data_IF_680821895423
#
_entry.id   IF_680821895423
#
_cell.length_a   1.000
_cell.length_b   1.000
_cell.length_c   1.000
_cell.angle_alpha   90.00
_cell.angle_beta   90.00
_cell.angle_gamma   90.00
#
_symmetry.space_group_name_H-M   'P 1'
#
loop_
_entity.id
_entity.type
_entity.pdbx_description
1 polymer ?
#
# COMPACT_ATOMS: atom_id res chain seq x y z
N UNK A 1 -10.99 -19.80 24.66
CA UNK A 1 -11.04 -20.94 24.05
C UNK A 1 -12.18 -20.51 22.34
N UNK A 2 -11.24 -20.83 21.37
CA UNK A 2 -11.33 -20.04 20.08
C UNK A 2 -12.37 -21.09 19.92
N UNK A 3 -13.21 -21.67 19.98
CA UNK A 3 -14.43 -22.45 19.21
C UNK A 3 -15.44 -21.69 18.82
N UNK A 4 -15.75 -20.70 19.12
CA UNK A 4 -17.06 -19.56 19.11
C UNK A 4 -16.89 -18.76 17.88
N UNK A 5 -15.70 -18.32 17.03
CA UNK A 5 -15.07 -17.69 16.01
C UNK A 5 -15.46 -17.97 14.53
N UNK A 6 -16.34 -19.22 14.37
CA UNK A 6 -16.10 -20.21 13.05
C UNK A 6 -14.92 -19.93 12.30
N UNK A 7 -13.71 -20.06 13.33
CA UNK A 7 -12.43 -20.15 12.50
C UNK A 7 -12.09 -22.04 12.57
N UNK A 8 -11.12 -22.29 11.31
CA UNK A 8 -10.62 -22.97 11.56
C UNK A 8 -9.31 -23.36 11.78
N UNK A 9 -8.56 -23.51 12.83
CA UNK A 9 -7.06 -23.34 13.18
C UNK A 9 -5.85 -24.49 13.03
N UNK A 10 -5.05 -24.54 12.13
CA UNK A 10 -4.53 -25.34 11.63
C UNK A 10 -3.05 -24.77 12.31
N UNK A 11 -2.28 -25.53 12.34
CA UNK A 11 -1.06 -25.95 12.62
C UNK A 11 0.26 -25.98 12.13
N UNK A 12 1.19 -24.86 11.17
CA UNK A 12 2.09 -25.30 10.27
C UNK A 12 3.16 -24.87 10.20
N UNK A 13 4.20 -25.50 9.80
CA UNK A 13 5.61 -25.42 9.36
C UNK A 13 6.21 -24.99 8.37
N UNK A 14 5.94 -23.68 8.02
CA UNK A 14 6.13 -23.09 6.71
C UNK A 14 7.76 -23.06 6.05
N UNK A 15 8.54 -23.74 7.12
CA UNK A 15 9.76 -24.36 6.66
C UNK A 15 10.17 -25.27 5.33
N UNK A 16 8.78 -26.49 5.77
CA UNK A 16 8.79 -28.07 5.10
C UNK A 16 7.78 -28.48 4.96
N UNK A 17 6.57 -27.80 5.54
CA UNK A 17 5.60 -28.75 5.35
C UNK A 17 4.71 -28.06 4.35
N UNK A 18 4.05 -29.09 3.16
CA UNK A 18 3.45 -28.57 2.11
C UNK A 18 2.26 -28.03 2.52
N UNK A 19 1.73 -26.77 1.64
CA UNK A 19 0.70 -25.90 2.09
C UNK A 19 -0.53 -26.61 0.70
N UNK A 20 -2.01 -26.55 1.11
CA UNK A 20 -2.88 -26.83 0.06
C UNK A 20 -2.57 -25.83 -1.12
N UNK A 21 -2.72 -26.58 -2.07
CA UNK A 21 -2.86 -25.63 -3.80
C UNK A 21 -4.17 -24.81 -4.00
N UNK A 22 -4.41 -23.43 -4.27
CA UNK A 22 -5.16 -22.89 -4.71
C UNK A 22 -6.34 -22.89 -3.61
N UNK A 23 -6.16 -23.35 -2.54
CA UNK A 23 -7.40 -23.15 -1.45
C UNK A 23 -8.12 -21.51 -0.82
N UNK A 24 -6.50 -20.78 -1.19
CA UNK A 24 -7.05 -19.24 -0.26
C UNK A 24 -7.47 -18.33 -1.27
N UNK A 25 -8.29 -17.31 -1.12
CA UNK A 25 -8.93 -16.23 -1.22
C UNK A 25 -7.47 -15.02 -1.00
N UNK A 26 -7.18 -15.08 0.08
CA UNK A 26 -6.39 -14.34 0.95
C UNK A 26 -5.78 -14.73 1.48
N UNK A 27 -4.16 -14.43 1.74
CA UNK A 27 -2.71 -14.76 2.66
C UNK A 27 -2.65 -13.60 3.50
N UNK A 28 -2.52 -13.45 4.41
CA UNK A 28 -2.14 -12.72 5.57
C UNK A 28 -0.75 -13.53 6.25
N UNK A 29 0.46 -12.53 6.16
CA UNK A 29 1.23 -13.20 7.04
C UNK A 29 2.20 -11.70 7.94
N UNK A 30 2.24 -11.81 8.98
CA UNK A 30 2.56 -10.73 9.97
C UNK A 30 3.59 -10.95 10.62
N UNK A 31 4.97 -10.14 10.84
CA UNK A 31 6.03 -10.36 11.40
C UNK A 31 6.50 -12.20 11.59
N UNK A 32 6.74 -13.19 10.57
CA UNK A 32 6.60 -14.34 10.36
C UNK A 32 7.65 -14.48 9.29
N UNK A 33 7.33 -13.84 8.21
CA UNK A 33 8.85 -14.16 7.48
C UNK A 33 10.63 -13.97 7.88
N UNK A 34 10.45 -13.39 8.42
CA UNK A 34 11.79 -13.22 9.41
C UNK A 34 12.39 -14.32 9.94
N UNK A 35 11.23 -15.31 10.40
CA UNK A 35 11.46 -16.34 11.56
C UNK A 35 12.19 -17.67 10.07
N UNK A 36 12.08 -17.18 9.07
CA UNK A 36 12.30 -18.48 7.96
C UNK A 36 13.48 -18.62 7.56
N UNK A 37 13.86 -19.68 7.42
CA UNK A 37 15.00 -19.98 7.06
C UNK A 37 15.23 -20.34 5.24
N UNK A 38 14.28 -20.07 4.59
CA UNK A 38 14.20 -20.01 3.18
C UNK A 38 13.19 -19.27 2.75
N UNK A 39 12.93 -17.65 2.97
CA UNK A 39 12.10 -16.96 2.90
C UNK A 39 11.33 -17.31 1.63
N UNK A 40 12.24 -17.29 0.14
CA UNK A 40 11.84 -17.11 -0.88
C UNK A 40 11.16 -18.41 -1.21
N UNK A 41 11.72 -19.85 -0.65
CA UNK A 41 10.82 -20.81 -0.72
C UNK A 41 9.42 -21.09 -0.16
N UNK A 42 9.45 -20.32 0.69
CA UNK A 42 8.26 -20.77 1.88
C UNK A 42 7.47 -19.37 0.98
N UNK A 43 7.63 -18.21 0.42
CA UNK A 43 6.81 -17.05 -0.20
C UNK A 43 5.72 -17.56 -1.37
N UNK A 44 7.18 -18.63 -2.03
CA UNK A 44 6.70 -19.86 -3.13
C UNK A 44 5.49 -20.74 -3.04
N UNK A 45 5.48 -21.44 -1.56
CA UNK A 45 4.38 -22.29 -1.00
C UNK A 45 3.47 -21.29 -1.02
N UNK A 46 3.36 -20.17 0.01
CA UNK A 46 2.28 -19.11 0.23
C UNK A 46 1.39 -18.60 -1.09
N UNK A 47 2.00 -18.31 -2.36
CA UNK A 47 1.55 -17.92 -3.31
C UNK A 47 0.55 -18.85 -4.37
N UNK A 48 1.32 -20.18 -4.19
CA UNK A 48 0.77 -21.73 -4.84
C UNK A 48 -0.22 -21.75 -4.29
N UNK A 49 -0.42 -21.39 -3.05
CA UNK A 49 -1.41 -21.93 -2.08
C UNK A 49 -3.03 -20.60 -2.62
N UNK A 50 -2.83 -19.95 -3.31
CA UNK A 50 -3.69 -18.59 -3.55
C UNK A 50 -4.78 -19.40 -4.80
N UNK A 51 -5.84 -19.05 -4.74
CA UNK A 51 -6.80 -19.78 -5.83
C UNK A 51 -5.81 -18.28 -7.15
N UNK A 52 -6.73 -18.18 -8.40
CA UNK A 52 -6.73 -17.42 -9.34
C UNK A 52 -7.63 -16.40 -8.79
N UNK A 53 -6.39 -15.37 -8.76
CA UNK A 53 -7.04 -13.79 -8.37
C UNK A 53 -7.29 -13.30 -7.06
N UNK A 54 -6.68 -14.58 -6.40
CA UNK A 54 -6.48 -14.22 -4.71
C UNK A 54 -5.20 -13.50 -4.05
N UNK A 55 -5.36 -13.33 -3.04
CA UNK A 55 -4.31 -11.78 -2.87
C UNK A 55 -3.40 -12.08 -1.66
N UNK A 56 -2.36 -11.67 -1.30
CA UNK A 56 -0.62 -11.97 -0.30
C UNK A 56 -0.79 -10.62 0.11
N UNK A 57 -0.77 -10.81 1.29
CA UNK A 57 -0.18 -9.35 2.00
C UNK A 57 0.52 -10.03 3.04
N UNK A 58 2.20 -9.69 3.45
CA UNK A 58 3.10 -10.06 4.01
C UNK A 58 3.66 -8.76 4.77
N UNK A 59 3.32 -8.90 5.59
CA UNK A 59 4.11 -7.64 6.67
C UNK A 59 5.58 -8.16 7.37
N UNK A 60 6.59 -7.33 7.14
CA UNK A 60 7.44 -7.23 8.37
C UNK A 60 8.69 -5.93 8.85
N UNK A 61 8.95 -6.20 10.17
CA UNK A 61 9.52 -5.52 10.46
C UNK A 61 10.83 -4.87 9.91
N UNK A 62 11.29 -3.84 9.56
CA UNK A 62 12.56 -2.99 8.68
C UNK A 62 13.30 -2.73 9.80
N UNK A 63 14.51 -2.47 10.44
CA UNK A 63 15.45 -2.45 11.60
C UNK A 63 16.36 -1.59 10.74
N UNK A 64 16.61 -1.12 9.51
CA UNK A 64 17.96 -0.53 9.21
C UNK A 64 18.21 0.62 9.82
N UNK A 65 17.15 1.43 9.90
CA UNK A 65 17.18 2.70 10.60
C UNK A 65 18.50 2.33 12.00
N UNK A 66 17.91 1.50 12.50
CA UNK A 66 18.24 1.38 14.40
C UNK A 66 19.63 0.53 14.03
N UNK A 67 20.08 -0.36 13.07
CA UNK A 67 21.34 -0.94 12.59
C UNK A 67 21.86 -0.16 12.11
N UNK A 68 21.65 0.74 11.16
CA UNK A 68 22.67 1.45 10.10
C UNK A 68 22.40 3.12 10.33
N UNK A 69 21.97 3.45 11.02
CA UNK A 69 21.44 4.88 11.15
C UNK A 69 21.52 5.09 12.61
N UNK A 70 22.50 4.90 13.51
CA UNK A 70 22.32 5.00 15.31
C UNK A 70 21.85 6.28 14.99
N UNK A 71 22.61 7.18 15.26
CA UNK A 71 22.65 8.66 15.45
C UNK A 71 21.54 9.40 14.59
N UNK A 72 20.82 8.64 13.62
CA UNK A 72 19.56 9.54 13.28
C UNK A 72 18.25 8.76 14.18
N UNK A 73 18.44 7.69 14.69
CA UNK A 73 17.02 7.75 15.32
C UNK A 73 16.24 8.59 15.95
N UNK A 74 15.19 8.74 16.04
CA UNK A 74 14.42 9.52 16.16
C UNK A 74 13.78 9.46 17.84
N UNK A 75 14.42 9.91 18.88
CA UNK A 75 14.03 9.69 20.37
C UNK A 75 13.95 10.90 21.36
N UNK A 76 13.21 10.99 21.94
CA UNK A 76 12.42 12.26 22.76
C UNK A 76 12.63 11.52 23.88
N UNK A 77 13.20 12.39 25.02
CA UNK A 77 14.02 13.39 24.86
C UNK A 77 15.95 12.88 23.88
N UNK A 78 16.31 13.50 23.44
CA UNK A 78 17.38 13.78 22.65
C UNK A 78 18.52 13.03 23.71
N UNK A 79 18.68 12.98 24.63
CA UNK A 79 19.74 12.48 25.97
C UNK A 79 19.63 11.38 26.10
N UNK A 80 18.14 10.78 25.61
CA UNK A 80 18.00 9.60 25.90
C UNK A 80 18.35 8.24 24.72
N UNK A 81 18.70 8.67 23.74
CA UNK A 81 19.16 8.21 22.47
C UNK A 81 20.58 6.92 22.81
N UNK A 82 21.22 7.84 23.40
CA UNK A 82 22.70 6.80 23.12
C UNK A 82 22.12 5.29 23.54
N UNK A 83 21.34 5.46 25.06
CA UNK A 83 21.14 4.03 26.48
C UNK A 83 20.12 3.42 25.38
N UNK A 84 19.03 4.32 24.95
CA UNK A 84 17.77 3.38 23.86
C UNK A 84 18.62 2.88 22.83
N UNK A 85 19.61 3.41 21.98
CA UNK A 85 20.25 2.71 20.63
C UNK A 85 20.87 1.60 21.35
N UNK A 86 22.04 1.74 22.09
CA UNK A 86 22.83 1.15 23.24
C UNK A 86 21.83 -0.50 23.08
N UNK A 87 20.78 -0.59 23.93
CA UNK A 87 19.88 -1.30 23.86
C UNK A 87 19.19 -2.37 23.08
N UNK A 88 18.48 -1.49 22.31
CA UNK A 88 18.04 -1.91 21.14
C UNK A 88 18.94 -2.92 20.53
N UNK A 89 20.27 -2.33 19.80
CA UNK A 89 21.39 -3.03 19.17
C UNK A 89 21.62 -4.50 19.84
N UNK A 90 22.10 -4.53 21.19
CA UNK A 90 22.34 -5.41 21.88
C UNK A 90 20.99 -7.17 21.37
N UNK A 91 19.83 -6.43 21.83
CA UNK A 91 18.89 -6.68 21.49
C UNK A 91 18.78 -7.47 20.42
N UNK A 92 18.92 -6.63 19.06
CA UNK A 92 19.10 -7.21 17.86
C UNK A 92 20.24 -7.79 17.45
N UNK A 93 21.55 -7.47 17.91
CA UNK A 93 22.57 -8.49 17.95
C UNK A 93 22.37 -9.65 18.29
N UNK A 94 21.51 -10.40 20.02
CA UNK A 94 21.26 -11.34 20.17
C UNK A 94 19.90 -12.02 19.29
N UNK A 95 19.30 -11.62 18.87
CA UNK A 95 17.97 -12.09 18.06
C UNK A 95 18.65 -12.80 16.60
N UNK A 96 19.68 -12.00 15.70
CA UNK A 96 20.47 -12.30 14.91
C UNK A 96 21.67 -13.21 14.98
N UNK A 97 21.77 -13.74 16.37
CA UNK A 97 22.46 -15.05 16.89
C UNK A 97 21.72 -16.08 16.78
N UNK A 98 20.61 -15.88 17.15
CA UNK A 98 19.15 -17.22 17.25
C UNK A 98 18.77 -17.07 15.86
N UNK A 99 19.44 -16.34 14.85
CA UNK A 99 18.72 -16.50 13.25
C UNK A 99 17.29 -15.86 12.54
N UNK A 100 17.48 -15.02 13.31
CA UNK A 100 16.54 -13.95 12.47
C UNK A 100 17.27 -13.18 11.29
N UNK A 101 16.49 -13.09 10.67
CA UNK A 101 16.93 -12.23 9.26
C UNK A 101 16.26 -10.47 8.91
N UNK A 102 16.99 -9.90 9.41
CA UNK A 102 16.93 -8.80 9.77
C UNK A 102 16.26 -7.87 8.24
N UNK A 103 17.10 -8.63 7.25
CA UNK A 103 17.29 -8.00 5.49
C UNK A 103 15.86 -8.27 4.81
N UNK A 104 15.33 -9.33 5.50
CA UNK A 104 14.07 -10.24 4.18
C UNK A 104 12.92 -8.87 4.22
N UNK A 105 12.38 -8.31 4.97
CA UNK A 105 11.49 -7.01 5.19
C UNK A 105 11.40 -6.44 4.15
N UNK A 106 13.14 -5.77 3.54
CA UNK A 106 13.39 -5.13 2.71
C UNK A 106 12.92 -5.72 1.22
N UNK A 107 13.27 -7.11 1.55
CA UNK A 107 13.06 -8.04 0.17
C UNK A 107 11.89 -8.55 -0.19
N UNK A 108 10.84 -8.83 1.04
CA UNK A 108 9.70 -9.33 0.45
C UNK A 108 9.07 -8.26 -0.62
N UNK A 109 9.40 -7.16 -1.66
CA UNK A 109 8.22 -6.69 -2.81
C UNK A 109 9.20 -7.62 -3.71
N UNK A 110 10.41 -7.76 -3.51
CA UNK A 110 11.28 -8.55 -4.45
C UNK A 110 10.87 -10.47 -4.88
N UNK A 111 10.43 -10.55 -3.08
CA UNK A 111 9.82 -12.26 -2.97
C UNK A 111 8.66 -12.36 -3.99
N UNK A 112 7.34 -11.42 -3.71
CA UNK A 112 6.42 -11.54 -4.51
C UNK A 112 6.35 -11.06 -5.65
N UNK A 113 7.28 -10.26 -6.36
CA UNK A 113 8.20 -10.38 -7.64
C UNK A 113 8.17 -11.28 -8.40
N UNK A 114 9.04 -12.68 -7.91
CA UNK A 114 9.42 -13.37 -8.28
C UNK A 114 8.38 -14.73 -8.46
N UNK A 115 7.63 -14.87 -7.59
CA UNK A 115 6.28 -15.71 -7.68
C UNK A 115 5.19 -15.41 -8.88
N UNK A 116 5.27 -14.71 -10.53
CA UNK A 116 4.87 -14.60 -11.00
C UNK A 116 2.82 -14.11 -10.37
N UNK A 117 3.61 -12.85 -9.36
CA UNK A 117 2.45 -12.15 -8.91
C UNK A 117 2.15 -11.15 -10.07
N UNK A 118 0.58 -10.87 -10.30
CA UNK A 118 0.14 -9.36 -10.68
C UNK A 118 -0.15 -7.89 -9.51
N UNK A 119 -0.38 -6.98 -9.95
CA UNK A 119 -0.97 -6.42 -8.80
C UNK A 119 0.09 -5.93 -7.79
N UNK A 120 1.48 -6.36 -7.98
CA UNK A 120 2.87 -6.50 -6.66
C UNK A 120 3.01 -4.65 -6.45
N UNK A 121 2.78 -4.71 -4.85
CA UNK A 121 2.94 -3.32 -4.57
C UNK A 121 3.92 -3.49 -2.80
N UNK A 122 4.09 -2.11 -2.55
CA UNK A 122 4.69 -2.63 -1.03
C UNK A 122 4.54 -1.07 -0.52
N UNK A 123 4.64 -0.60 0.88
CA UNK A 123 4.38 0.50 1.82
C UNK A 123 5.18 0.61 2.70
N UNK A 124 5.85 1.32 3.16
CA UNK A 124 6.70 1.44 4.22
C UNK A 124 6.24 2.71 5.40
N UNK A 125 6.04 1.91 6.92
CA UNK A 125 5.15 2.58 7.73
C UNK A 125 5.98 2.45 9.07
N UNK A 126 6.08 3.64 9.70
CA UNK A 126 7.04 4.18 10.62
C UNK A 126 6.09 5.24 11.36
N UNK A 127 5.94 4.60 12.86
CA UNK A 127 5.21 5.65 13.57
C UNK A 127 5.77 6.40 15.03
N UNK A 128 5.15 7.20 15.43
CA UNK A 128 5.66 7.36 16.96
C UNK A 128 5.08 6.59 17.82
N UNK A 129 6.17 5.96 19.49
CA UNK A 129 5.62 5.28 20.24
C UNK A 129 5.91 6.34 21.37
N UNK A 130 4.55 7.04 21.50
CA UNK A 130 4.49 7.60 23.43
C UNK A 130 4.98 6.87 24.24
N UNK A 131 5.67 7.12 25.29
CA UNK A 131 5.80 6.51 26.33
C UNK A 131 4.67 6.18 27.22
N UNK A 132 4.62 5.18 27.97
CA UNK A 132 2.77 4.50 28.56
C UNK A 132 1.86 4.41 27.74
N UNK A 133 2.16 4.64 26.19
CA UNK A 133 1.36 3.67 24.95
C UNK A 133 1.62 1.78 25.05
N UNK A 134 0.47 2.00 24.67
CA UNK A 134 0.16 -0.11 24.60
C UNK A 134 1.76 -0.40 23.42
N UNK A 135 2.02 0.32 22.67
CA UNK A 135 3.30 -0.04 21.64
C UNK A 135 4.44 0.21 22.45
N UNK A 136 4.37 0.63 23.62
CA UNK A 136 5.67 1.04 24.30
C UNK A 136 5.33 0.15 25.40
N UNK A 137 3.97 -0.45 25.96
CA UNK A 137 4.26 -1.16 26.55
C UNK A 137 4.83 -2.89 26.36
N UNK A 138 4.63 -2.92 24.91
CA UNK A 138 4.87 -4.39 24.17
C UNK A 138 6.70 -3.71 23.60
N UNK A 139 7.16 -3.04 24.16
CA UNK A 139 8.58 -2.77 23.82
C UNK A 139 9.33 -3.25 25.01
N UNK A 140 8.83 -3.16 26.31
CA UNK A 140 8.67 -3.28 27.53
C UNK A 140 9.14 -4.58 27.34
N UNK A 141 7.88 -5.26 27.47
CA UNK A 141 7.92 -7.02 27.80
C UNK A 141 8.91 -7.41 26.23
N UNK A 142 10.00 -6.91 25.11
CA UNK A 142 10.97 -7.30 24.81
C UNK A 142 11.74 -7.35 25.57
N UNK A 143 11.76 -6.23 26.07
CA UNK A 143 12.98 -5.61 26.97
C UNK A 143 13.51 -6.89 27.80
N UNK A 144 12.31 -6.53 28.73
CA UNK A 144 12.49 -7.73 30.28
C UNK A 144 12.13 -9.16 29.52
N UNK A 145 12.18 -9.78 28.20
CA UNK A 145 12.31 -10.94 27.69
C UNK A 145 13.79 -11.48 27.37
N UNK A 146 14.71 -10.42 27.44
CA UNK A 146 16.12 -10.31 26.39
C UNK A 146 16.84 -9.79 28.04
N UNK A 147 16.59 -9.44 29.18
CA UNK A 147 17.22 -8.78 30.71
C UNK A 147 18.31 -9.76 30.82
N UNK A 148 17.71 -10.59 31.00
CA UNK A 148 19.36 -12.04 31.45
C UNK A 148 20.03 -12.12 30.72
N UNK A 149 19.67 -12.68 29.19
CA UNK A 149 20.80 -12.21 28.14
C UNK A 149 21.58 -11.20 27.93
N UNK A 150 21.09 -10.32 28.19
CA UNK A 150 21.57 -8.78 27.81
C UNK A 150 22.50 -8.27 29.12
N UNK A 151 22.42 -8.68 30.46
CA UNK A 151 23.05 -8.79 31.16
C UNK A 151 24.16 -9.95 30.68
N UNK A 152 23.97 -10.87 30.73
CA UNK A 152 25.18 -11.60 30.58
C UNK A 152 25.98 -11.32 29.49
N UNK A 153 25.88 -11.07 28.59
CA UNK A 153 26.94 -10.14 27.49
C UNK A 153 27.94 -9.61 28.05
N UNK A 154 27.58 -9.21 28.95
CA UNK A 154 29.23 -7.89 29.51
C UNK A 154 28.64 -6.97 28.71
N UNK A 155 28.45 -5.75 27.62
CA UNK A 155 28.07 -5.38 26.97
C UNK A 155 26.64 -3.96 27.19
N UNK A 156 25.95 -4.59 28.56
CA UNK A 156 24.65 -3.36 28.95
C UNK A 156 24.80 -4.24 30.35
N UNK A 157 24.28 -3.32 31.20
CA UNK A 157 24.30 -3.04 32.54
C UNK A 157 22.44 -2.64 32.89
N UNK A 158 22.26 -3.33 34.06
CA UNK A 158 20.64 -3.21 34.66
C UNK A 158 20.56 -1.66 34.73
N UNK A 159 21.23 -0.70 35.03
CA UNK A 159 20.90 0.83 35.16
C UNK A 159 20.30 1.53 33.90
N UNK A 160 21.44 0.84 32.45
CA UNK A 160 20.63 1.17 31.26
C UNK A 160 19.67 0.34 30.51
N UNK A 161 19.34 -0.79 31.64
CA UNK A 161 17.77 -1.34 31.10
C UNK A 161 16.70 -0.46 31.81
N UNK A 162 16.89 -0.06 32.90
CA UNK A 162 16.18 0.62 33.57
C UNK A 162 15.80 2.04 33.17
N UNK A 163 16.76 3.14 32.35
CA UNK A 163 16.65 4.25 31.85
C UNK A 163 15.79 3.86 30.59
N UNK A 164 15.98 2.53 29.97
CA UNK A 164 15.38 2.43 28.75
C UNK A 164 13.76 2.71 28.93
N UNK A 165 13.75 1.02 30.17
CA UNK A 165 12.13 1.14 30.45
C UNK A 165 11.59 2.62 30.85
N UNK A 166 12.56 3.07 31.82
CA UNK A 166 11.85 4.52 32.73
C UNK A 166 11.41 5.38 31.71
N UNK A 167 12.30 5.55 30.76
CA UNK A 167 11.56 6.45 29.41
C UNK A 167 10.50 6.18 29.06
N UNK A 168 10.53 4.38 28.08
CA UNK A 168 9.08 4.07 27.70
C UNK A 168 7.59 3.91 29.05
N UNK A 169 7.86 4.22 29.81
CA UNK A 169 6.50 4.15 30.63
C UNK A 169 6.62 6.09 31.08
N UNK A 170 7.29 6.91 30.67
CA UNK A 170 7.56 8.29 30.57
C UNK A 170 6.66 9.26 29.42
N UNK A 171 5.34 9.05 29.88
CA UNK A 171 4.10 9.76 28.93
C UNK A 171 4.95 11.18 27.95
N UNK A 172 5.41 11.48 28.60
CA UNK A 172 6.81 13.22 28.03
C UNK A 172 7.29 12.51 27.10
N UNK A 173 8.14 11.48 26.78
CA UNK A 173 9.36 10.71 26.21
C UNK A 173 8.51 9.91 24.39
N UNK A 174 9.66 9.63 23.80
CA UNK A 174 9.09 9.49 22.55
C UNK A 174 10.21 8.81 21.90
N UNK A 175 10.05 7.47 21.00
CA UNK A 175 10.72 6.87 20.00
C UNK A 175 9.64 6.64 18.32
N UNK A 176 10.94 6.71 17.40
CA UNK A 176 10.04 6.44 16.22
C UNK A 176 10.14 4.66 16.24
N UNK A 177 9.27 3.87 15.94
CA UNK A 177 9.14 2.71 16.15
C UNK A 177 10.07 2.14 14.89
N UNK A 178 10.81 0.74 14.64
CA UNK A 178 11.35 0.68 13.30
C UNK A 178 10.03 -0.09 12.43
N UNK A 179 10.24 0.51 11.01
CA UNK A 179 9.38 0.87 10.04
C UNK A 179 8.89 -0.90 9.98
N UNK A 180 7.62 -0.81 9.38
CA UNK A 180 6.98 -2.18 9.00
C UNK A 180 6.96 -2.06 7.17
N UNK A 181 7.38 -3.39 6.56
CA UNK A 181 7.39 -2.94 5.26
C UNK A 181 6.00 -4.10 5.10
N UNK A 182 5.00 -3.33 4.66
CA UNK A 182 3.72 -4.42 3.74
C UNK A 182 4.44 -4.65 2.43
N UNK A 183 4.06 -5.85 2.26
CA UNK A 183 4.32 -6.19 0.60
C UNK A 183 3.23 -6.72 -0.10
N UNK A 184 2.61 -6.54 -1.12
CA UNK A 184 1.30 -7.64 -1.19
C UNK A 184 1.26 -7.53 -3.16
N UNK A 185 0.64 -8.86 -3.30
CA UNK A 185 0.47 -9.46 -5.13
C UNK A 185 -0.72 -10.32 -4.94
N UNK A 186 -1.01 -10.30 -6.45
CA UNK A 186 -2.63 -10.90 -6.54
C UNK A 186 -1.96 -12.53 -7.59
N UNK A 187 -2.26 -12.88 -7.13
CA UNK A 187 -2.85 -13.95 -8.28
C UNK A 187 -3.42 -14.39 -9.50
N UNK A 188 -2.66 -14.15 -10.65
CA UNK A 188 -3.06 -14.18 -12.09
C UNK A 188 -4.83 -14.87 -11.77
N UNK A 189 -6.05 -14.65 -13.06
CA UNK A 189 -6.76 -15.23 -13.05
C UNK A 189 -6.77 -16.23 -13.95
N UNK A 190 -7.21 -17.80 -13.86
CA UNK A 190 -6.62 -18.55 -14.56
C UNK A 190 -7.09 -18.66 -16.12
N UNK A 191 -7.46 -17.60 -16.60
CA UNK A 191 -8.00 -17.61 -18.35
C UNK A 191 -6.63 -17.51 -19.53
N UNK A 192 -6.39 -18.73 -20.01
CA UNK A 192 -6.27 -18.56 -21.62
C UNK A 192 -5.04 -17.83 -22.46
N UNK A 193 -4.27 -18.03 -22.91
CA UNK A 193 -3.16 -17.40 -23.78
C UNK A 193 -3.87 -16.56 -24.49
N UNK A 194 -2.90 -15.34 -24.24
CA UNK A 194 -3.70 -13.89 -25.10
C UNK A 194 -3.36 -12.40 -24.88
N UNK A 195 -1.30 -13.11 -25.06
CA UNK A 195 -0.38 -11.74 -25.52
C UNK A 195 0.03 -11.50 -23.73
N UNK A 196 1.30 -11.41 -24.25
CA UNK A 196 2.18 -10.51 -23.04
C UNK A 196 1.82 -8.89 -22.63
N UNK A 197 0.49 -8.60 -22.32
CA UNK A 197 0.47 -7.50 -21.31
C UNK A 197 0.67 -8.05 -19.64
N UNK A 198 1.98 -7.88 -19.79
CA UNK A 198 3.08 -7.83 -18.70
C UNK A 198 2.66 -6.34 -17.76
N UNK A 199 2.69 -6.84 -16.53
CA UNK A 199 2.77 -5.67 -15.54
C UNK A 199 3.00 -4.75 -16.23
N UNK A 200 2.82 -2.94 -16.21
CA UNK A 200 3.66 -2.22 -16.41
C UNK A 200 4.79 -1.50 -15.17
N UNK A 201 5.95 -1.13 -15.61
CA UNK A 201 6.94 -0.99 -14.81
C UNK A 201 6.81 -0.78 -13.52
N UNK A 202 7.55 -1.40 -12.83
CA UNK A 202 7.22 -1.26 -10.91
C UNK A 202 8.30 -0.16 -10.87
N UNK A 203 8.07 0.83 -11.87
CA UNK A 203 8.59 2.11 -10.97
C UNK A 203 8.07 3.50 -11.44
N UNK A 204 6.53 3.34 -12.29
CA UNK A 204 6.01 4.65 -12.41
C UNK A 204 5.27 5.01 -11.20
N UNK A 205 5.56 5.94 -10.14
CA UNK A 205 4.66 6.38 -9.47
C UNK A 205 3.57 6.61 -9.82
N UNK A 206 2.07 6.83 -9.10
CA UNK A 206 0.88 7.37 -9.75
C UNK A 206 1.09 8.58 -10.25
N UNK A 207 2.20 9.53 -10.15
CA UNK A 207 2.24 10.75 -10.86
C UNK A 207 2.29 10.31 -12.40
N UNK A 208 3.45 9.13 -12.61
CA UNK A 208 3.82 9.27 -13.97
C UNK A 208 2.55 8.84 -15.00
N UNK A 209 1.82 7.68 -14.15
CA UNK A 209 0.42 7.59 -14.68
C UNK A 209 -0.90 8.43 -15.20
N UNK A 210 -0.58 9.45 -14.01
CA UNK A 210 -1.07 10.78 -14.22
C UNK A 210 -0.72 11.45 -15.73
N UNK A 211 0.75 11.61 -15.67
CA UNK A 211 0.93 12.02 -17.07
C UNK A 211 0.73 12.01 -18.11
N UNK A 212 0.32 10.48 -18.31
CA UNK A 212 -0.06 9.81 -19.67
C UNK A 212 -1.65 10.17 -20.01
N UNK A 213 -2.30 11.28 -18.93
CA UNK A 213 -3.81 11.73 -19.60
C UNK A 213 -3.37 13.61 -20.00
N UNK A 214 -3.80 13.86 -21.22
CA UNK A 214 -3.50 15.31 -21.87
C UNK A 214 -3.80 16.19 -20.62
N UNK A 215 -4.74 15.90 -19.34
CA UNK A 215 -5.70 16.80 -18.36
C UNK A 215 -4.33 17.35 -17.46
N UNK A 216 -3.40 16.66 -17.48
CA UNK A 216 -2.26 16.76 -16.24
C UNK A 216 -0.68 17.10 -17.34
N UNK A 217 -0.95 17.31 -18.33
CA UNK A 217 0.09 17.53 -19.09
C UNK A 217 0.77 18.81 -19.22
N UNK A 218 0.26 19.92 -18.34
CA UNK A 218 0.66 21.17 -18.28
C UNK A 218 0.95 21.36 -16.83
N UNK A 219 1.04 20.52 -15.75
CA UNK A 219 1.00 20.13 -14.20
C UNK A 219 2.01 20.38 -13.71
N UNK A 220 2.67 21.11 -13.27
CA UNK A 220 4.22 21.31 -12.57
C UNK A 220 4.04 20.15 -11.63
N UNK A 221 5.57 19.76 -11.36
CA UNK A 221 5.84 18.69 -10.49
C UNK A 221 5.02 19.47 -8.67
N UNK A 222 4.82 20.08 -8.51
CA UNK A 222 3.80 20.20 -7.34
C UNK A 222 2.79 20.74 -7.32
N UNK A 223 1.88 21.13 -8.38
CA UNK A 223 0.95 20.68 -9.04
C UNK A 223 0.19 19.22 -9.38
N UNK A 224 1.45 18.39 -9.67
CA UNK A 224 1.48 16.88 -9.89
C UNK A 224 1.14 16.21 -8.28
N UNK A 225 2.42 16.87 -7.59
CA UNK A 225 2.61 16.63 -6.25
C UNK A 225 0.19 16.49 -5.38
N UNK A 226 -0.08 17.18 -5.54
CA UNK A 226 -1.20 18.19 -4.99
C UNK A 226 -2.43 17.19 -5.57
N UNK A 227 -2.27 16.61 -6.98
CA UNK A 227 -3.33 15.68 -7.78
C UNK A 227 -3.01 14.49 -7.14
N UNK A 228 -1.72 13.83 -6.96
CA UNK A 228 -1.58 12.69 -6.40
C UNK A 228 -2.33 12.46 -4.83
N UNK A 229 -1.92 13.25 -4.21
CA UNK A 229 -3.03 13.39 -2.98
C UNK A 229 -4.41 13.35 -2.75
N UNK A 230 -5.23 13.90 -3.78
CA UNK A 230 -6.11 14.24 -3.54
C UNK A 230 -6.74 12.87 -4.32
N UNK A 231 -6.15 11.72 -5.13
CA UNK A 231 -6.89 10.89 -5.91
C UNK A 231 -6.63 9.27 -4.79
N UNK A 232 -7.77 9.18 -5.05
CA UNK A 232 -7.99 7.30 -4.59
C UNK A 232 -7.50 6.49 -6.07
N UNK A 233 -7.47 5.12 -5.64
CA UNK A 233 -6.91 4.25 -7.04
C UNK A 233 -8.55 3.73 -6.61
N UNK A 234 -9.16 3.15 -8.10
CA UNK A 234 -9.92 2.13 -7.96
C UNK A 234 -10.02 1.18 -9.37
N UNK A 235 -10.15 0.09 -9.04
CA UNK A 235 -9.75 -1.34 -9.95
C UNK A 235 -11.51 -1.73 -9.94
N UNK A 236 -11.81 -1.99 -11.61
CA UNK A 236 -13.26 -2.58 -11.80
C UNK A 236 -12.91 -3.54 -13.02
N UNK A 237 -13.70 -4.75 -13.15
CA UNK A 237 -13.59 -5.54 -13.87
C UNK A 237 -14.65 -4.97 -15.17
N UNK A 238 -14.12 -6.12 -16.11
CA UNK A 238 -14.73 -6.08 -17.54
C UNK A 238 -16.34 -5.85 -17.16
N UNK A 239 -17.43 -5.06 -17.91
CA UNK A 239 -18.89 -4.57 -17.71
C UNK A 239 -18.64 -4.30 -16.32
N UNK A 240 -18.46 -3.55 -15.44
CA UNK A 240 -18.56 -2.90 -14.84
C UNK A 240 -19.54 -1.33 -15.38
N UNK A 241 -20.65 -0.84 -14.44
CA UNK A 241 -20.93 0.26 -14.63
C UNK A 241 -20.28 1.22 -13.70
N UNK A 242 -19.62 2.40 -14.51
CA UNK A 242 -18.55 3.60 -13.64
C UNK A 242 -19.41 4.27 -13.09
N UNK A 243 -20.58 4.70 -14.51
CA UNK A 243 -21.35 6.16 -13.97
C UNK A 243 -22.98 5.33 -14.54
N UNK A 244 -24.31 5.68 -14.31
CA UNK A 244 -25.49 5.75 -14.63
C UNK A 244 -26.05 6.60 -15.16
N UNK A 245 -26.53 7.14 -16.51
CA UNK A 245 -27.08 8.06 -16.94
C UNK A 245 -28.42 8.11 -16.04
N UNK A 246 -28.81 9.37 -15.42
CA UNK A 246 -29.55 9.79 -14.79
C UNK A 246 -29.76 9.81 -12.89
N UNK A 247 -28.68 9.13 -12.92
CA UNK A 247 -28.05 8.89 -11.29
C UNK A 247 -27.49 9.97 -10.86
N UNK A 248 -27.38 10.44 -9.52
CA UNK A 248 -26.34 11.25 -8.69
C UNK A 248 -25.07 10.99 -9.27
N UNK A 249 -24.65 11.86 -9.73
CA UNK A 249 -22.96 11.76 -10.43
C UNK A 249 -21.88 12.70 -8.83
N UNK A 250 -20.80 12.15 -8.32
CA UNK A 250 -20.47 13.04 -6.86
C UNK A 250 -18.81 12.78 -7.03
N UNK A 251 -18.55 11.89 -9.04
CA UNK A 251 -17.03 11.24 -8.71
C UNK A 251 -16.50 11.78 -9.58
N UNK A 252 -15.29 11.97 -9.79
CA UNK A 252 -14.62 12.17 -11.45
C UNK A 252 -13.57 11.03 -11.49
N UNK A 253 -13.31 10.65 -12.70
CA UNK A 253 -12.36 9.30 -13.05
C UNK A 253 -11.63 9.65 -14.09
N UNK A 254 -10.47 8.96 -13.90
CA UNK A 254 -9.14 9.60 -14.84
C UNK A 254 -9.06 7.96 -14.97
N UNK A 255 -8.71 7.99 -16.60
CA UNK A 255 -8.31 6.26 -16.95
C UNK A 255 -6.77 6.25 -17.21
N UNK A 256 -6.18 5.10 -16.33
CA UNK A 256 -4.48 5.02 -16.27
C UNK A 256 -4.26 3.87 -16.87
N UNK A 257 -5.52 2.46 -16.68
CA UNK A 257 -5.31 1.26 -17.76
C UNK A 257 -6.66 1.14 -18.26
N UNK A 258 -6.95 0.21 -19.42
CA UNK A 258 -8.06 -0.55 -19.60
C UNK A 258 -8.36 0.75 -20.79
N UNK A 259 -9.68 0.35 -20.78
CA UNK A 259 -10.67 0.97 -21.79
C UNK A 259 -12.29 0.95 -21.38
N UNK A 260 -13.04 1.71 -21.55
CA UNK A 260 -14.94 2.02 -21.41
C UNK A 260 -15.14 2.52 -22.76
N UNK A 261 -16.77 2.01 -22.72
CA UNK A 261 -17.70 3.08 -23.45
C UNK A 261 -18.68 3.87 -22.67
N UNK A 262 -18.56 5.33 -23.46
CA UNK A 262 -19.41 5.81 -23.05
C UNK A 262 -21.10 5.80 -23.76
N UNK A 263 -22.18 5.78 -22.87
CA UNK A 263 -23.51 5.39 -23.84
C UNK A 263 -24.41 6.70 -23.48
N UNK A 264 -25.78 6.90 -24.27
CA UNK A 264 -26.31 7.83 -23.87
C UNK A 264 -27.59 7.43 -24.60
N UNK A 265 -28.91 7.57 -23.69
CA UNK A 265 -30.01 6.68 -24.08
C UNK A 265 -29.85 5.05 -24.80
N UNK A 266 -29.37 4.36 -24.75
CA UNK A 266 -28.71 3.36 -24.98
C UNK A 266 -27.90 3.40 -26.47
N UNK A 267 -27.34 4.29 -26.64
CA UNK A 267 -27.14 4.82 -28.09
C UNK A 267 -25.43 4.84 -27.37
N UNK A 268 -24.60 3.74 -28.53
CA UNK A 268 -22.94 4.57 -28.08
C UNK A 268 -22.38 5.72 -28.57
N UNK A 269 -22.00 6.34 -27.82
CA UNK A 269 -21.22 7.38 -28.25
C UNK A 269 -19.57 7.88 -28.41
N UNK A 270 -19.06 7.30 -27.55
CA UNK A 270 -17.28 7.51 -27.72
C UNK A 270 -17.17 6.35 -26.86
N UNK A 271 -15.69 5.81 -27.74
CA UNK A 271 -14.89 4.75 -26.58
C UNK A 271 -13.86 5.68 -25.50
N UNK A 272 -13.48 5.40 -24.76
CA UNK A 272 -12.48 5.86 -23.81
C UNK A 272 -11.17 5.12 -23.86
N UNK A 273 -10.08 5.72 -23.48
CA UNK A 273 -8.71 4.68 -23.10
C UNK A 273 -7.96 5.21 -21.96
N UNK A 274 -6.93 4.78 -22.22
CA UNK A 274 -5.65 4.98 -20.97
C UNK A 274 -5.69 6.83 -21.40
N UNK A 275 -5.46 7.67 -20.37
CA UNK A 275 -5.10 9.47 -20.27
C UNK A 275 -6.79 9.90 -20.20
N UNK A 276 -7.31 9.16 -20.50
CA UNK A 276 -9.00 9.99 -21.09
C UNK A 276 -9.56 9.98 -19.58
N UNK A 277 -10.79 10.90 -19.19
CA UNK A 277 -11.68 11.44 -18.41
C UNK A 277 -13.00 11.39 -18.56
N UNK A 278 -13.63 11.33 -17.15
CA UNK A 278 -14.77 11.32 -17.33
C UNK A 278 -15.85 11.47 -15.99
N UNK A 279 -16.60 12.13 -15.73
CA UNK A 279 -17.52 12.38 -14.82
C UNK A 279 -17.63 13.85 -14.40
N UNK A 280 -16.61 15.10 -14.97
CA UNK A 280 -16.57 16.64 -14.72
C UNK A 280 -18.14 16.91 -15.07
N UNK A 281 -18.94 16.47 -15.76
CA UNK A 281 -19.83 17.54 -15.77
C UNK A 281 -21.16 17.38 -14.83
N UNK A 282 -21.46 16.14 -14.20
CA UNK A 282 -22.03 16.03 -13.26
C UNK A 282 -21.64 16.60 -11.93
N UNK A 283 -20.60 16.78 -11.78
CA UNK A 283 -19.94 17.87 -10.88
C UNK A 283 -19.65 19.08 -10.89
N UNK A 284 -19.63 19.65 -12.10
CA UNK A 284 -19.98 21.36 -12.70
C UNK A 284 -21.38 21.86 -12.69
N UNK A 285 -21.89 21.10 -13.07
CA UNK A 285 -23.06 21.78 -13.78
C UNK A 285 -24.64 20.78 -12.28
N UNK A 286 -23.86 20.64 -11.19
CA UNK A 286 -24.48 20.09 -10.08
C UNK A 286 -25.63 19.29 -10.57
N UNK A 287 -25.62 18.15 -11.50
CA UNK A 287 -27.07 17.68 -12.23
C UNK A 287 -26.59 16.23 -12.37
N UNK A 288 -27.69 15.13 -12.26
CA UNK A 288 -27.49 13.68 -12.41
C UNK A 288 -26.30 13.50 -13.56
N UNK A 289 -25.93 12.21 -13.52
CA UNK A 289 -25.28 11.97 -14.82
C UNK A 289 -25.59 11.68 -16.20
N UNK A 290 -24.59 12.35 -17.08
CA UNK A 290 -25.36 12.97 -18.45
C UNK A 290 -25.09 11.50 -19.23
N UNK A 291 -24.71 10.41 -18.76
CA UNK A 291 -23.95 9.34 -19.48
C UNK A 291 -23.79 8.05 -18.85
N UNK A 292 -23.80 6.53 -19.46
CA UNK A 292 -23.49 5.56 -18.85
C UNK A 292 -22.04 5.27 -19.29
N UNK A 293 -21.25 4.92 -18.28
CA UNK A 293 -19.84 4.62 -18.87
C UNK A 293 -19.49 3.22 -18.04
N UNK A 294 -19.24 2.36 -19.21
CA UNK A 294 -19.52 0.90 -18.98
C UNK A 294 -17.66 0.30 -19.42
N UNK A 295 -17.22 -0.23 -18.33
CA UNK A 295 -15.95 -0.83 -18.43
C UNK A 295 -15.87 -2.00 -19.68
N UNK A 296 -15.11 -1.71 -21.06
CA UNK A 296 -15.10 -3.03 -21.78
C UNK A 296 -13.40 -3.69 -21.75
N UNK A 297 -13.11 -3.27 -20.63
CA UNK A 297 -11.69 -4.64 -20.05
C UNK A 297 -11.77 -4.28 -18.79
N UNK A 298 -10.99 -5.03 -18.20
CA UNK A 298 -10.26 -4.50 -16.46
C UNK A 298 -9.70 -3.23 -16.53
N UNK A 299 -9.62 -2.26 -15.77
CA UNK A 299 -9.67 -0.87 -16.00
C UNK A 299 -8.68 -0.40 -13.94
N UNK A 300 -7.92 0.49 -14.59
CA UNK A 300 -7.46 0.83 -13.36
C UNK A 300 -7.53 2.82 -13.50
N UNK A 301 -8.08 2.99 -12.72
CA UNK A 301 -8.78 3.90 -12.58
C UNK A 301 -8.00 4.80 -11.40
N UNK A 302 -8.33 6.73 -11.82
CA UNK A 302 -7.91 7.47 -10.35
C UNK A 302 -9.08 8.27 -10.27
N UNK A 303 -10.09 8.22 -8.84
CA UNK A 303 -10.86 8.78 -8.73
C UNK A 303 -11.00 9.67 -7.84
N UNK A 304 -11.64 10.90 -7.29
CA UNK A 304 -11.56 11.88 -6.76
C UNK A 304 -12.92 12.04 -6.56
N UNK A 305 -13.14 12.07 -5.73
CA UNK A 305 -14.63 12.27 -4.82
C UNK A 305 -15.11 14.60 -4.86
N UNK A 306 -16.00 14.54 -4.52
CA UNK A 306 -17.21 15.76 -4.69
C UNK A 306 -15.93 16.86 -4.24
N UNK A 307 -15.40 16.02 -3.24
CA UNK A 307 -14.12 17.38 -2.54
C UNK A 307 -13.09 17.81 -3.46
N UNK A 308 -12.53 16.69 -3.53
CA UNK A 308 -11.33 16.20 -3.88
C UNK A 308 -11.02 16.86 -5.21
N UNK A 309 -12.20 16.99 -6.45
CA UNK A 309 -12.34 17.88 -7.42
C UNK A 309 -12.61 19.05 -6.99
N UNK A 310 -13.36 19.45 -6.27
CA UNK A 310 -13.68 21.28 -6.27
C UNK A 310 -12.14 21.47 -5.61
N UNK A 311 -11.06 20.64 -4.87
CA UNK A 311 -9.92 20.81 -4.23
C UNK A 311 -8.81 20.96 -6.28
N UNK A 312 -9.03 20.08 -7.08
CA UNK A 312 -8.57 20.30 -7.84
C UNK A 312 -8.77 21.55 -8.43
N UNK A 313 -9.67 21.60 -8.96
CA UNK A 313 -10.42 23.16 -9.68
C UNK A 313 -10.21 24.29 -9.11
N UNK A 314 -9.93 24.14 -7.92
CA UNK A 314 -9.74 25.64 -6.81
C UNK A 314 -8.18 26.20 -6.73
N UNK A 315 -7.54 24.37 -6.35
CA UNK A 315 -6.17 24.65 -6.39
C UNK A 315 -4.70 24.49 -7.20
N UNK A 316 -5.29 24.25 -8.35
CA UNK A 316 -4.65 23.54 -9.67
C UNK A 316 -4.97 24.43 -10.72
N UNK A 317 -4.60 25.42 -11.16
CA UNK A 317 -4.90 26.17 -12.43
C UNK A 317 -4.46 25.54 -13.77
N UNK A 318 -3.88 24.67 -14.18
CA UNK A 318 -3.30 24.00 -14.72
C UNK A 318 -4.30 23.00 -15.48
N UNK A 319 -5.12 22.25 -14.11
CA UNK A 319 -6.10 21.08 -14.55
C UNK A 319 -7.07 21.84 -14.93
N UNK A 320 -7.69 22.54 -13.95
CA UNK A 320 -8.76 23.18 -14.15
C UNK A 320 -9.16 24.24 -15.16
N UNK A 321 -8.01 24.47 -16.09
CA UNK A 321 -7.96 24.90 -17.38
C UNK A 321 -8.35 24.11 -18.62
N UNK A 322 -7.65 23.12 -18.58
CA UNK A 322 -7.83 22.12 -19.44
C UNK A 322 -9.64 20.96 -19.38
N UNK A 323 -10.02 21.10 -18.45
CA UNK A 323 -11.26 20.86 -18.36
C UNK A 323 -11.78 21.77 -18.75
N UNK A 324 -12.30 22.84 -18.34
CA UNK A 324 -12.87 24.12 -18.90
C UNK A 324 -12.44 23.75 -20.40
N UNK A 325 -11.51 23.94 -20.84
CA UNK A 325 -11.54 23.95 -22.48
C UNK A 325 -12.13 22.54 -22.89
N UNK A 326 -11.80 21.39 -22.52
CA UNK A 326 -12.57 20.34 -23.21
C UNK A 326 -13.81 20.16 -23.11
N UNK A 327 -14.81 20.78 -21.94
CA UNK A 327 -16.12 21.25 -22.13
C UNK A 327 -16.41 22.13 -23.11
N UNK A 328 -15.83 23.32 -23.70
CA UNK A 328 -16.47 24.01 -24.40
C UNK A 328 -15.92 23.21 -25.83
N UNK A 329 -14.71 22.49 -26.09
CA UNK A 329 -14.95 21.81 -26.93
C UNK A 329 -15.64 20.52 -27.50
N UNK A 330 -16.47 20.16 -26.43
CA UNK A 330 -17.63 19.34 -26.44
C UNK A 330 -18.66 19.50 -26.46
N UNK A 331 -19.47 20.78 -25.62
CA UNK A 331 -20.45 21.79 -26.40
C UNK A 331 -20.59 22.13 -27.72
N UNK A 332 -19.37 22.33 -28.45
CA UNK A 332 -18.95 22.56 -29.65
C UNK A 332 -19.75 21.41 -30.99
N UNK A 333 -19.38 20.32 -30.38
CA UNK A 333 -19.82 19.01 -30.98
C UNK A 333 -20.94 18.24 -30.88
N UNK A 334 -21.59 18.58 -30.27
CA UNK A 334 -23.55 18.50 -29.84
C UNK A 334 -24.02 18.99 -30.25
N UNK A 335 -23.70 20.78 -30.90
CA UNK A 335 -24.52 21.47 -31.97
C UNK A 335 -23.99 21.15 -33.32
N UNK A 336 -23.45 19.62 -33.58
CA UNK A 336 -24.00 19.40 -35.47
C UNK A 336 -24.80 18.11 -34.72
#
# INVERSE_FOLDING_TARGET
MIHETGLDVRRHDLDVDTLPEEEFDLIHGRAVVHNLKDPAEAVGRLASALKPGGWILLEDVEWSATLGQPDGLIVHPDAARPVVVKVWRAILGLMRKNGYNFDVARQLPTLLVDEDLVDVGAEVRASLVWGGSPPAGSAIRTIERFQDDLIGAADITEPEIDQTIAMLNDPSSALVRPAMVAAWGRRPHGDGGGGTQGMPPRTETVRSWMRTSPLFAKASEVEMSRVASLADELHVEEGEELTVEGQPGNTFFVIAKGTATVSRGGTRLVGLGPGSYFGEIALIEQGPRTATVTADSRMWLFVFDAKGFASLMNGIPSVANEIFRALAERKRNVKR
#
